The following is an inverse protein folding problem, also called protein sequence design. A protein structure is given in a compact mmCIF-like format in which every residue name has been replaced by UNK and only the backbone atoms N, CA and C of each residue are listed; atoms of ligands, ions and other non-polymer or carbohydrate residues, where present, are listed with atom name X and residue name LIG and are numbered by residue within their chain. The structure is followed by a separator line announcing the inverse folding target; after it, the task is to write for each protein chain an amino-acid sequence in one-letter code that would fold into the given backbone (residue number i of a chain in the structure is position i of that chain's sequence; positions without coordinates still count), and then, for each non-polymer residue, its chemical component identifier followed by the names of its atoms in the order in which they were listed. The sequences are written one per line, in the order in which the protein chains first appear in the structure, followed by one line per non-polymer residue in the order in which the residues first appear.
data_IF_552385922653
#
_entry.id   IF_552385922653
#
_cell.length_a   1.000
_cell.length_b   1.000
_cell.length_c   1.000
_cell.angle_alpha   90.00
_cell.angle_beta   90.00
_cell.angle_gamma   90.00
#
_symmetry.space_group_name_H-M   'P 1'
#
loop_
_entity.id
_entity.type
_entity.pdbx_description
1 polymer ?
#
# COMPACT_ATOMS: atom_id res chain seq x y z
N UNK A 1 -8.55 -0.98 22.94
CA UNK A 1 -9.55 -0.78 21.52
C UNK A 1 -8.38 0.21 20.63
N UNK A 2 -8.23 -0.30 19.63
CA UNK A 2 -7.51 0.31 18.46
C UNK A 2 -8.32 1.10 17.54
N UNK A 3 -9.69 0.90 17.38
CA UNK A 3 -10.55 2.08 16.63
C UNK A 3 -10.90 3.00 17.26
N UNK A 4 -10.87 3.05 18.82
CA UNK A 4 -11.00 4.12 19.54
C UNK A 4 -10.10 4.93 19.80
N UNK A 5 -8.55 4.47 19.63
CA UNK A 5 -7.30 5.56 19.77
C UNK A 5 -7.14 5.84 17.83
N UNK A 6 -7.87 5.49 17.27
CA UNK A 6 -8.08 6.15 15.93
C UNK A 6 -8.88 7.00 16.06
N UNK A 7 -10.10 6.60 16.21
CA UNK A 7 -11.04 8.08 16.26
C UNK A 7 -10.73 9.26 17.35
N UNK A 8 -10.12 9.29 18.47
CA UNK A 8 -9.77 9.95 18.87
C UNK A 8 -8.28 10.71 18.42
N UNK A 9 -7.55 9.93 17.65
CA UNK A 9 -6.51 10.59 16.87
C UNK A 9 -6.52 11.63 15.79
N UNK A 10 -7.99 11.50 15.01
CA UNK A 10 -8.53 11.86 13.99
C UNK A 10 -9.09 13.36 14.99
N UNK A 11 -9.81 12.86 15.62
CA UNK A 11 -10.14 14.08 16.12
C UNK A 11 -9.28 15.19 16.71
N UNK A 12 -8.24 14.66 17.78
CA UNK A 12 -7.19 15.59 18.00
C UNK A 12 -6.10 15.91 16.91
N UNK A 13 -5.99 15.44 15.64
CA UNK A 13 -5.88 16.23 14.71
C UNK A 13 -6.14 17.08 14.00
N UNK A 14 -7.61 17.43 13.91
CA UNK A 14 -8.40 17.92 13.55
C UNK A 14 -8.64 19.19 14.39
N UNK A 15 -8.58 18.98 16.19
CA UNK A 15 -8.39 19.99 17.09
C UNK A 15 -7.16 21.20 16.59
N UNK A 16 -5.77 20.14 16.50
CA UNK A 16 -4.29 20.92 16.98
C UNK A 16 -4.61 21.16 15.50
N UNK A 17 -5.25 21.47 14.28
CA UNK A 17 -5.26 22.14 13.19
C UNK A 17 -5.03 23.75 13.28
N UNK A 18 -5.87 24.52 14.02
CA UNK A 18 -6.04 25.38 14.96
C UNK A 18 -4.96 25.67 15.97
N UNK A 19 -3.93 25.31 16.26
CA UNK A 19 -2.86 25.32 17.20
C UNK A 19 -1.94 26.19 16.75
N UNK A 20 -0.92 26.45 17.54
CA UNK A 20 0.01 27.08 17.42
C UNK A 20 0.99 26.62 16.48
N UNK A 21 1.72 27.08 15.45
CA UNK A 21 2.83 26.71 14.85
C UNK A 21 3.96 26.02 15.57
N UNK A 22 4.13 26.56 16.75
CA UNK A 22 5.44 25.86 18.05
C UNK A 22 4.39 24.54 18.22
N UNK A 23 3.38 24.29 18.89
CA UNK A 23 2.56 23.33 19.16
C UNK A 23 2.37 22.01 18.00
N UNK A 24 2.65 22.07 16.35
CA UNK A 24 2.44 21.26 15.53
C UNK A 24 3.68 20.96 15.37
N UNK A 25 5.10 21.77 15.54
CA UNK A 25 6.37 21.36 15.46
C UNK A 25 6.53 20.21 16.15
N UNK A 26 6.08 20.78 17.44
CA UNK A 26 6.29 19.73 18.99
C UNK A 26 5.90 18.04 18.71
N UNK A 27 4.30 18.15 17.45
CA UNK A 27 4.35 16.86 16.91
C UNK A 27 4.42 16.28 16.17
N UNK A 28 5.14 16.71 15.14
CA UNK A 28 6.22 16.77 14.07
C UNK A 28 7.11 15.82 14.31
N UNK A 29 8.17 16.56 15.30
CA UNK A 29 9.27 16.23 15.78
C UNK A 29 9.27 15.02 16.93
N UNK A 30 7.90 14.98 17.64
CA UNK A 30 7.44 13.41 18.22
C UNK A 30 7.31 12.65 16.85
N UNK A 31 6.44 12.72 16.35
CA UNK A 31 6.37 11.92 14.70
C UNK A 31 7.22 11.17 14.14
N UNK A 32 8.73 12.03 14.26
CA UNK A 32 9.52 11.81 13.62
C UNK A 32 10.64 10.75 14.09
N UNK A 33 10.62 11.29 16.00
CA UNK A 33 11.50 10.50 16.88
C UNK A 33 10.70 9.47 16.77
N UNK A 34 9.68 8.86 16.87
CA UNK A 34 8.83 7.51 16.74
C UNK A 34 9.16 6.75 15.46
N UNK A 35 8.94 7.27 14.78
CA UNK A 35 9.19 7.09 13.41
C UNK A 35 10.95 6.53 13.11
N UNK A 36 11.78 6.96 14.29
CA UNK A 36 13.08 6.70 13.82
C UNK A 36 13.18 5.37 14.63
N UNK A 37 12.67 5.10 16.12
CA UNK A 37 12.39 4.34 16.81
C UNK A 37 12.20 3.18 16.09
N UNK A 38 11.00 3.26 15.12
CA UNK A 38 10.12 1.94 14.40
C UNK A 38 11.08 1.67 13.28
N UNK A 39 11.99 2.24 12.86
CA UNK A 39 13.07 2.14 11.45
C UNK A 39 14.56 1.51 12.45
N UNK A 40 14.58 1.38 13.70
CA UNK A 40 15.95 0.63 14.33
C UNK A 40 15.09 -0.59 14.77
N UNK A 41 13.89 -0.59 15.00
CA UNK A 41 13.45 -2.01 14.97
C UNK A 41 13.56 -2.96 14.25
N UNK A 42 13.13 -2.19 13.06
CA UNK A 42 12.74 -2.61 11.68
C UNK A 42 14.50 -3.72 11.18
N UNK A 43 15.49 -2.49 11.79
CA UNK A 43 16.62 -3.14 11.26
C UNK A 43 17.53 -4.27 11.63
N UNK A 44 16.17 -4.82 13.19
CA UNK A 44 16.87 -5.58 14.16
C UNK A 44 16.11 -7.09 13.51
N UNK A 45 14.62 -6.76 13.22
CA UNK A 45 14.15 -8.04 12.70
C UNK A 45 14.41 -9.04 11.90
N UNK A 46 15.49 -9.09 10.94
CA UNK A 46 16.18 -10.13 9.98
C UNK A 46 16.36 -10.87 11.19
N UNK A 47 16.60 -10.92 12.29
CA UNK A 47 17.42 -11.49 13.22
C UNK A 47 16.28 -12.55 14.35
N UNK A 48 15.28 -11.42 14.38
CA UNK A 48 13.92 -12.72 14.76
C UNK A 48 13.41 -12.95 13.99
N UNK A 49 13.15 -12.63 12.77
CA UNK A 49 12.21 -13.37 11.54
C UNK A 49 13.09 -14.57 11.57
N UNK A 50 14.32 -14.08 11.68
CA UNK A 50 15.56 -15.63 11.32
C UNK A 50 14.85 -16.96 12.48
N UNK A 51 14.93 -16.00 13.70
CA UNK A 51 14.16 -17.70 14.76
C UNK A 51 13.02 -18.52 14.37
N UNK A 52 12.26 -17.29 14.06
CA UNK A 52 10.48 -17.76 13.92
C UNK A 52 10.40 -19.11 12.64
N UNK A 53 11.09 -18.08 11.55
CA UNK A 53 11.25 -19.36 10.74
C UNK A 53 12.22 -20.34 10.95
N UNK A 54 13.07 -20.77 11.30
CA UNK A 54 13.57 -21.67 11.93
C UNK A 54 13.57 -22.52 12.63
N UNK A 55 12.68 -22.46 13.81
CA UNK A 55 11.34 -22.70 14.42
C UNK A 55 10.19 -23.34 13.36
N UNK A 56 9.81 -22.67 13.13
CA UNK A 56 8.47 -22.93 12.36
C UNK A 56 8.91 -24.23 11.12
N UNK A 57 10.09 -24.08 10.70
CA UNK A 57 10.39 -25.37 9.35
C UNK A 57 11.05 -26.66 10.82
N UNK A 58 11.46 -26.32 11.80
CA UNK A 58 11.86 -27.33 12.46
C UNK A 58 10.46 -28.43 13.15
N UNK A 59 9.49 -27.66 12.81
CA UNK A 59 8.11 -27.89 13.55
C UNK A 59 7.14 -28.68 12.16
N UNK A 60 7.13 -27.72 11.72
CA UNK A 60 5.50 -28.28 10.81
C UNK A 60 6.50 -28.46 8.80
N UNK A 61 7.60 -28.63 8.45
CA UNK A 61 8.19 -28.82 7.62
C UNK A 61 7.86 -28.35 6.42
N UNK A 62 7.53 -29.24 5.09
CA UNK A 62 7.60 -28.98 3.75
C UNK A 62 5.83 -28.69 3.56
N UNK A 63 4.92 -28.97 4.53
CA UNK A 63 3.28 -29.11 4.39
C UNK A 63 3.00 -27.11 4.64
N UNK A 64 4.04 -26.43 5.53
CA UNK A 64 3.81 -25.15 5.32
C UNK A 64 3.96 -24.34 4.35
N UNK A 65 4.71 -24.70 3.39
CA UNK A 65 4.94 -24.38 1.76
C UNK A 65 4.13 -24.33 1.07
N UNK A 66 2.61 -25.17 0.95
CA UNK A 66 1.89 -25.35 0.46
C UNK A 66 0.88 -24.54 0.94
N UNK A 67 0.77 -24.29 2.41
CA UNK A 67 -0.05 -23.00 2.74
C UNK A 67 0.23 -21.65 2.43
N UNK A 68 1.92 -21.30 2.21
CA UNK A 68 2.05 -20.45 1.48
C UNK A 68 2.48 -19.91 0.25
N UNK A 69 1.81 -20.84 -0.51
CA UNK A 69 1.51 -20.61 -1.98
C UNK A 69 0.26 -20.41 -1.96
N UNK A 70 -0.67 -21.02 -1.31
CA UNK A 70 -2.17 -20.84 -1.50
C UNK A 70 -2.45 -19.64 -0.87
N UNK A 71 -1.64 -18.86 0.11
CA UNK A 71 -1.72 -17.51 0.83
C UNK A 71 -1.38 -16.47 -0.54
N UNK A 72 -0.30 -17.14 -1.16
CA UNK A 72 0.02 -15.87 -2.31
C UNK A 72 -0.50 -16.11 -2.98
N UNK A 73 -1.24 -17.37 -3.48
CA UNK A 73 -2.30 -17.00 -5.09
C UNK A 73 -3.64 -16.50 -4.88
N UNK A 74 -3.80 -16.33 -3.16
CA UNK A 74 -4.95 -15.06 -3.35
C UNK A 74 -4.93 -13.86 -2.96
N UNK A 75 -3.67 -13.77 -2.20
CA UNK A 75 -2.72 -12.10 -2.42
C UNK A 75 -2.89 -11.74 -4.13
N UNK A 76 -2.30 -12.58 -4.87
CA UNK A 76 -2.35 -12.18 -5.70
C UNK A 76 -3.72 -12.10 -6.93
N UNK A 77 -4.40 -12.84 -6.45
CA UNK A 77 -5.45 -13.12 -7.25
C UNK A 77 -6.24 -11.70 -7.43
N UNK A 78 -6.12 -11.50 -5.76
CA UNK A 78 -7.01 -10.26 -5.26
C UNK A 78 -6.51 -9.09 -5.94
N UNK A 79 -5.43 -8.89 -5.91
CA UNK A 79 -4.91 -7.65 -6.29
C UNK A 79 -4.76 -7.77 -8.42
N UNK A 80 -4.74 -8.41 -8.56
CA UNK A 80 -4.82 -9.04 -10.49
C UNK A 80 -6.93 -8.65 -10.66
N UNK A 81 -7.91 -9.20 -9.49
CA UNK A 81 -9.23 -8.67 -9.79
C UNK A 81 -9.20 -7.04 -9.82
N UNK A 82 -8.73 -6.93 -8.65
CA UNK A 82 -8.56 -5.19 -8.60
C UNK A 82 -7.99 -4.51 -9.63
N UNK A 83 -7.15 -4.84 -9.88
CA UNK A 83 -6.56 -4.07 -11.61
C UNK A 83 -7.02 -4.48 -12.75
N UNK A 84 -7.59 -5.45 -12.70
CA UNK A 84 -7.77 -5.82 -14.16
C UNK A 84 -9.90 -6.07 -14.55
N UNK A 85 -10.56 -5.70 -12.84
CA UNK A 85 -11.85 -6.02 -13.30
C UNK A 85 -12.26 -4.90 -12.71
N UNK A 86 -11.99 -4.37 -11.65
CA UNK A 86 -12.59 -2.79 -10.49
C UNK A 86 -12.22 -1.90 -11.13
N UNK A 87 -11.32 -1.19 -11.13
CA UNK A 87 -10.43 -0.52 -11.99
C UNK A 87 -11.60 0.12 -13.20
N UNK A 88 -11.17 -1.19 -13.80
CA UNK A 88 -11.43 -0.86 -15.38
C UNK A 88 -13.08 -0.37 -15.55
N UNK A 89 -13.63 -1.43 -14.90
CA UNK A 89 -15.09 -1.58 -14.56
C UNK A 89 -15.49 0.29 -14.27
N UNK A 90 -14.25 0.73 -13.10
CA UNK A 90 -14.90 2.42 -12.61
C UNK A 90 -14.45 3.30 -13.80
N UNK A 91 -13.77 3.17 -14.71
CA UNK A 91 -13.18 3.67 -15.81
C UNK A 91 -14.36 3.81 -17.03
N UNK A 92 -14.95 2.19 -17.14
CA UNK A 92 -15.88 1.80 -18.24
C UNK A 92 -17.47 2.77 -17.79
N UNK A 93 -17.59 2.95 -16.48
CA UNK A 93 -18.85 3.52 -15.83
C UNK A 93 -18.42 5.33 -16.26
N UNK A 94 -17.38 5.48 -16.47
CA UNK A 94 -17.33 7.04 -16.17
C UNK A 94 -17.17 7.75 -17.40
N UNK A 95 -16.08 6.98 -18.81
CA UNK A 95 -15.84 7.09 -19.68
C UNK A 95 -16.63 6.69 -20.58
N UNK A 96 -17.36 5.34 -20.58
CA UNK A 96 -18.79 4.70 -21.12
C UNK A 96 -17.70 4.24 -22.74
N UNK A 97 -16.43 4.40 -22.44
CA UNK A 97 -15.63 4.11 -23.77
C UNK A 97 -14.74 2.40 -23.23
N UNK A 98 -14.02 1.40 -24.03
CA UNK A 98 -13.49 0.57 -23.80
C UNK A 98 -12.65 0.98 -22.94
N UNK A 99 -12.43 0.59 -21.13
CA UNK A 99 -11.20 0.63 -20.65
C UNK A 99 -9.91 -0.19 -20.99
N UNK A 100 -9.70 -0.94 -21.38
CA UNK A 100 -9.00 -2.41 -21.65
C UNK A 100 -7.48 -1.61 -22.43
N UNK A 101 -7.81 -0.86 -23.61
CA UNK A 101 -6.65 -0.22 -24.33
C UNK A 101 -5.86 0.64 -23.12
N UNK A 102 -6.19 1.30 -22.57
CA UNK A 102 -6.16 3.01 -21.43
C UNK A 102 -5.45 1.51 -19.93
N UNK A 103 -5.88 0.44 -19.66
CA UNK A 103 -5.29 -0.17 -18.42
C UNK A 103 -4.30 -1.02 -19.19
N UNK A 104 -4.19 -1.82 -20.13
CA UNK A 104 -3.03 -1.91 -20.48
C UNK A 104 -1.65 -1.06 -20.99
N UNK A 105 -2.08 -0.19 -21.54
CA UNK A 105 -1.11 1.04 -21.69
C UNK A 105 -0.41 0.91 -20.28
N UNK A 106 -1.35 1.32 -19.17
CA UNK A 106 -0.86 1.72 -18.01
C UNK A 106 -0.02 0.77 -17.12
N UNK A 107 -0.72 -0.39 -17.22
CA UNK A 107 0.07 -1.84 -16.99
C UNK A 107 1.40 -1.60 -17.56
N UNK A 108 1.85 -2.04 -18.57
CA UNK A 108 3.30 -1.93 -19.45
C UNK A 108 4.19 -1.05 -19.16
N UNK A 109 3.41 0.53 -19.03
CA UNK A 109 4.61 1.45 -18.85
C UNK A 109 5.01 1.71 -17.45
N UNK A 110 3.83 1.96 -16.30
CA UNK A 110 3.84 2.38 -15.26
C UNK A 110 3.84 1.10 -14.46
N UNK A 111 3.00 -0.27 -14.70
CA UNK A 111 2.63 -1.56 -13.68
C UNK A 111 4.58 -2.33 -13.46
N UNK A 112 5.29 -2.49 -14.99
CA UNK A 112 6.80 -2.79 -15.33
C UNK A 112 7.21 -2.39 -14.54
N UNK A 113 7.29 -0.67 -14.19
CA UNK A 113 8.59 0.38 -13.56
C UNK A 113 8.34 0.08 -12.23
N UNK A 114 7.14 0.04 -11.74
CA UNK A 114 6.66 0.17 -10.34
C UNK A 114 6.87 -1.37 -9.82
N UNK A 115 6.98 -2.45 -9.96
CA UNK A 115 7.18 -3.78 -10.10
C UNK A 115 8.78 -4.39 -9.39
N UNK A 116 9.58 -3.70 -10.62
CA UNK A 116 11.13 -3.24 -10.56
C UNK A 116 11.42 -2.32 -9.60
N UNK A 117 11.42 -1.33 -9.51
CA UNK A 117 11.19 -0.25 -8.31
C UNK A 117 10.79 -0.71 -6.87
N UNK A 118 9.87 -1.25 -6.94
CA UNK A 118 9.26 -1.42 -5.82
C UNK A 118 8.73 -0.04 -4.67
N UNK A 119 9.00 1.08 -5.17
CA UNK A 119 8.66 2.50 -4.66
C UNK A 119 7.84 3.09 -5.36
N UNK A 120 6.40 3.10 -4.92
CA UNK A 120 5.75 4.11 -5.26
C UNK A 120 5.65 5.77 -5.59
N UNK A 121 6.74 5.94 -4.82
CA UNK A 121 7.54 7.60 -4.86
C UNK A 121 8.40 7.55 -6.15
N UNK A 122 8.98 6.16 -6.83
CA UNK A 122 10.11 5.82 -7.70
C UNK A 122 9.14 6.44 -8.93
N UNK A 123 7.78 6.16 -8.90
CA UNK A 123 6.85 5.81 -10.30
C UNK A 123 6.35 6.89 -10.45
N UNK A 124 6.31 7.95 -9.74
CA UNK A 124 5.59 9.51 -9.53
C UNK A 124 6.12 9.88 -10.94
N UNK A 125 7.38 10.36 -11.40
CA UNK A 125 8.03 10.38 -12.76
C UNK A 125 7.20 10.06 -14.03
N UNK A 126 7.43 8.65 -13.86
CA UNK A 126 6.99 7.14 -14.75
C UNK A 126 5.07 7.67 -15.16
N UNK A 127 4.39 7.92 -14.42
CA UNK A 127 2.76 8.74 -14.02
C UNK A 127 2.75 9.78 -14.99
N UNK A 128 3.74 10.91 -14.03
CA UNK A 128 3.35 12.22 -14.80
C UNK A 128 3.94 12.16 -16.24
N UNK A 129 5.09 11.70 -16.60
CA UNK A 129 5.35 11.65 -18.12
C UNK A 129 3.99 10.77 -19.37
N UNK A 130 3.64 9.54 -18.33
CA UNK A 130 2.39 8.67 -19.00
C UNK A 130 0.91 9.67 -18.74
N UNK A 131 0.34 10.61 -18.34
CA UNK A 131 -0.65 11.47 -18.02
C UNK A 131 -0.41 12.39 -19.17
N UNK A 132 0.90 12.64 -19.25
CA UNK A 132 1.54 14.21 -20.71
C UNK A 132 0.95 13.38 -22.13
N UNK A 133 1.48 11.90 -21.92
CA UNK A 133 1.36 11.32 -23.16
C UNK A 133 -0.02 11.15 -23.59
N UNK A 134 -1.04 10.89 -22.64
CA UNK A 134 -2.26 10.63 -22.56
C UNK A 134 -3.26 11.91 -22.89
N UNK A 135 -2.81 13.21 -23.06
CA UNK A 135 -3.50 14.66 -23.30
C UNK A 135 -4.31 14.49 -22.04
N UNK A 136 -4.16 14.17 -21.09
CA UNK A 136 -4.68 14.92 -19.92
C UNK A 136 -3.92 16.33 -19.03
N UNK A 137 -5.08 16.81 -18.49
CA UNK A 137 -5.04 18.04 -17.74
C UNK A 137 -4.03 18.26 -16.59
N UNK A 138 -3.13 18.96 -16.97
CA UNK A 138 -1.58 18.96 -16.13
C UNK A 138 -2.17 19.86 -14.92
N UNK A 139 -3.00 20.78 -14.72
CA UNK A 139 -3.28 20.88 -13.22
C UNK A 139 -3.96 19.91 -12.31
N UNK A 140 -4.61 19.21 -13.03
CA UNK A 140 -5.52 18.51 -12.75
C UNK A 140 -4.48 16.80 -12.01
N UNK A 141 -3.21 16.39 -12.78
CA UNK A 141 -2.53 15.16 -12.79
C UNK A 141 -1.40 15.43 -11.96
N UNK A 142 -1.12 16.91 -12.10
CA UNK A 142 0.11 17.23 -11.44
C UNK A 142 -0.13 17.26 -9.84
N UNK A 143 -1.26 17.47 -9.21
CA UNK A 143 -1.62 17.31 -7.29
C UNK A 143 -2.53 15.79 -7.61
N UNK A 144 -3.08 15.72 -8.31
CA UNK A 144 -3.83 13.96 -7.99
C UNK A 144 -2.66 12.63 -7.93
N UNK A 145 -1.18 12.47 -8.98
CA UNK A 145 -0.37 11.82 -8.86
C UNK A 145 0.09 11.47 -7.41
N UNK A 146 0.68 12.58 -6.73
CA UNK A 146 1.45 12.88 -5.78
C UNK A 146 1.09 12.90 -4.44
N UNK A 147 -0.79 12.82 -4.60
CA UNK A 147 -1.56 12.82 -3.61
C UNK A 147 -1.70 11.20 -3.41
N UNK A 148 -2.60 10.88 -4.43
CA UNK A 148 -2.47 9.23 -4.69
C UNK A 148 -1.72 8.26 -4.69
N UNK A 149 0.03 8.82 -4.62
CA UNK A 149 0.74 7.71 -4.34
C UNK A 149 1.01 7.73 -2.68
N UNK A 150 0.84 8.81 -1.70
CA UNK A 150 0.24 8.48 -0.88
C UNK A 150 -0.47 8.02 -0.21
N UNK A 151 -2.04 8.52 -0.56
CA UNK A 151 -3.09 8.36 0.56
C UNK A 151 -3.73 6.89 -0.38
N UNK A 152 -3.63 6.41 -1.88
CA UNK A 152 -4.72 5.56 -2.05
C UNK A 152 -3.26 4.46 -2.16
N UNK A 153 -3.82 3.38 -0.88
CA UNK A 153 -2.70 2.13 -0.64
C UNK A 153 -3.45 0.91 -0.90
N UNK A 154 -4.12 0.82 -2.08
CA UNK A 154 -5.16 -0.10 -2.13
C UNK A 154 -3.97 -1.67 -2.26
N UNK A 155 -3.15 -1.61 -2.77
CA UNK A 155 -2.53 -2.73 -2.74
C UNK A 155 -1.87 -3.37 -1.08
N UNK A 156 -1.53 -2.54 -0.55
CA UNK A 156 -0.97 -2.42 1.08
C UNK A 156 -2.38 -3.12 2.04
N UNK A 157 -3.99 -2.67 1.55
CA UNK A 157 -4.89 -2.98 2.15
C UNK A 157 -4.92 -4.11 1.90
N UNK A 158 -5.41 -4.82 0.72
CA UNK A 158 -5.52 -6.33 0.14
C UNK A 158 -4.18 -7.06 1.25
N UNK A 159 -3.05 -6.81 1.19
CA UNK A 159 -2.11 -7.35 1.81
C UNK A 159 -2.08 -7.30 3.43
N UNK A 160 -2.54 -6.85 3.92
CA UNK A 160 -2.59 -6.61 5.50
C UNK A 160 -4.11 -7.14 5.81
N UNK A 161 -5.03 -7.16 5.30
CA UNK A 161 -6.20 -8.01 4.97
C UNK A 161 -6.13 -9.20 5.01
N UNK A 162 -5.46 -9.63 4.19
CA UNK A 162 -5.38 -10.93 3.30
C UNK A 162 -4.29 -12.33 4.39
N UNK A 163 -3.48 -11.25 4.65
CA UNK A 163 -2.60 -11.83 5.93
C UNK A 163 -3.10 -11.84 7.12
N UNK A 164 -4.22 -10.97 7.79
CA UNK A 164 -4.41 -10.68 9.24
C UNK A 164 -5.79 -12.04 9.05
N UNK A 165 -6.41 -11.84 7.80
CA UNK A 165 -7.45 -13.43 7.86
C UNK A 165 -6.61 -14.40 7.72
N UNK A 166 -5.46 -14.88 7.10
CA UNK A 166 -4.65 -16.19 6.82
C UNK A 166 -4.37 -16.68 8.53
N UNK A 167 -3.79 -15.30 9.48
CA UNK A 167 -3.56 -15.24 10.79
C UNK A 167 -4.41 -15.65 11.70
N UNK A 168 -5.59 -15.20 11.79
CA UNK A 168 -6.94 -15.67 12.42
C UNK A 168 -6.92 -17.36 11.74
N UNK A 169 -7.28 -17.50 10.72
CA UNK A 169 -7.21 -18.68 10.10
C UNK A 169 -6.22 -19.80 10.84
N UNK A 170 -5.11 -19.36 10.69
CA UNK A 170 -4.14 -20.37 11.14
C UNK A 170 -4.20 -20.43 12.71
N UNK A 171 -4.37 -19.44 13.62
CA UNK A 171 -4.34 -19.72 14.99
C UNK A 171 -5.57 -19.68 15.76
N UNK A 172 -6.70 -20.19 15.20
CA UNK A 172 -7.97 -20.04 15.62
C UNK A 172 -8.54 -21.40 15.48
#
# INVERSE_FOLDING_TARGET
NYIGILAWGVGLGLALHHASATTKAVFEDLSHSVSHIVRFIIRLAPFGIFGLVASTFATTGFSALASYAHLLAVLLGAMMIIALVVNPAIVFFKTKQNPYPLVFQCLRESGVTAFFTRSRAANIPVNMALCEKLDLDEDTYSVSIPLGATINMAGAAITITTLTLAAVHTMG
#
